data_IF_991839540478
#
_entry.id   IF_991839540478
#
_cell.length_a   1.000
_cell.length_b   1.000
_cell.length_c   1.000
_cell.angle_alpha   90.00
_cell.angle_beta   90.00
_cell.angle_gamma   90.00
#
_symmetry.space_group_name_H-M   'P 1'
#
loop_
_entity.id
_entity.type
_entity.pdbx_description
1 polymer ?
#
# COMPACT_ATOMS: atom_id res chain seq x y z
N UNK A 1 -6.52 2.91 7.45
CA UNK A 1 -5.90 3.17 6.82
C UNK A 1 -5.42 2.57 5.89
N UNK A 2 -4.92 1.03 6.05
CA UNK A 2 -4.44 0.16 5.37
C UNK A 2 -5.46 -0.42 3.78
N UNK A 3 -6.53 -0.86 3.91
CA UNK A 3 -6.99 -1.26 2.98
C UNK A 3 -7.07 0.20 1.52
N UNK A 4 -7.33 1.49 2.46
CA UNK A 4 -6.82 2.91 1.46
C UNK A 4 -5.39 3.00 0.86
N UNK A 5 -4.73 2.59 1.40
CA UNK A 5 -3.11 3.12 1.26
C UNK A 5 -2.71 1.96 -0.32
N UNK A 6 -3.49 0.58 0.00
CA UNK A 6 -3.41 -0.48 -0.97
C UNK A 6 -3.90 -0.24 -2.34
N UNK A 7 -5.19 0.28 -2.58
CA UNK A 7 -5.59 0.61 -3.47
C UNK A 7 -5.10 1.85 -3.74
N UNK A 8 -4.59 3.04 -3.20
CA UNK A 8 -4.20 3.88 -3.57
C UNK A 8 -3.01 3.68 -4.28
N UNK A 9 -2.11 3.33 -4.05
CA UNK A 9 -0.50 2.58 -4.15
C UNK A 9 -0.36 1.17 -5.91
N UNK A 10 -1.93 0.64 -5.24
CA UNK A 10 -2.40 -0.36 -6.62
C UNK A 10 -2.49 0.81 -7.69
N UNK A 11 -3.29 1.36 -7.74
CA UNK A 11 -3.04 2.49 -8.69
C UNK A 11 -2.57 3.52 -9.30
N UNK A 12 -1.47 3.81 -8.32
CA UNK A 12 -0.12 4.73 -8.78
C UNK A 12 0.68 3.42 -9.38
N UNK A 13 0.91 2.05 -9.43
CA UNK A 13 1.84 0.89 -10.31
C UNK A 13 2.44 0.63 -8.87
N UNK A 14 2.12 0.32 -7.69
CA UNK A 14 2.77 -0.26 -6.76
C UNK A 14 2.59 -1.66 -6.88
N UNK A 15 3.61 -2.37 -6.38
CA UNK A 15 3.00 -3.48 -5.83
C UNK A 15 3.22 -3.94 -4.67
N UNK A 16 2.25 -4.50 -3.93
CA UNK A 16 2.25 -4.36 -2.39
C UNK A 16 2.87 -5.60 -2.31
N UNK A 17 4.01 -5.98 -1.86
CA UNK A 17 4.71 -7.24 -1.35
C UNK A 17 4.38 -7.31 0.09
N UNK A 18 4.36 -6.88 1.64
CA UNK A 18 4.11 -6.99 2.42
C UNK A 18 3.46 -6.09 3.68
N UNK A 19 2.74 -6.48 4.44
CA UNK A 19 1.86 -5.65 5.25
C UNK A 19 2.05 -6.33 6.73
N UNK A 20 2.11 -5.62 7.49
CA UNK A 20 2.66 -6.10 8.82
C UNK A 20 2.01 -4.72 9.91
N UNK A 21 1.47 -5.43 10.84
CA UNK A 21 0.87 -4.95 12.42
C UNK A 21 1.29 -4.91 13.33
N UNK A 22 2.22 -3.73 14.39
CA UNK A 22 3.27 -3.82 15.25
C UNK A 22 2.77 -3.27 16.37
N UNK A 23 2.87 -3.43 17.52
CA UNK A 23 2.53 -3.07 18.70
C UNK A 23 3.47 -1.25 18.93
N UNK A 24 3.35 -0.56 19.58
CA UNK A 24 3.61 0.25 20.29
C UNK A 24 4.94 0.65 20.74
N UNK A 25 6.06 -0.84 20.41
CA UNK A 25 7.33 -0.95 21.28
C UNK A 25 8.23 -0.58 19.88
N UNK A 26 9.20 0.31 20.67
CA UNK A 26 10.50 0.58 19.38
C UNK A 26 11.12 -0.59 19.04
N UNK A 27 11.34 -1.82 20.06
CA UNK A 27 12.51 -2.52 19.35
C UNK A 27 11.56 -3.37 18.46
N UNK A 28 10.04 -3.30 18.47
CA UNK A 28 9.34 -4.30 17.22
C UNK A 28 9.31 -3.59 16.24
N UNK A 29 9.16 -2.37 16.44
CA UNK A 29 8.87 -1.24 15.03
C UNK A 29 10.20 -1.45 14.02
N UNK A 30 11.28 -1.39 15.27
CA UNK A 30 12.59 -1.46 14.82
C UNK A 30 13.19 -2.49 13.69
N UNK A 31 12.68 -3.53 14.08
CA UNK A 31 12.95 -4.77 13.45
C UNK A 31 12.28 -4.94 12.01
N UNK A 32 11.45 -4.71 11.96
CA UNK A 32 10.19 -4.45 10.82
C UNK A 32 10.71 -3.34 9.77
N UNK A 33 11.12 -2.30 10.29
CA UNK A 33 11.25 -1.17 9.72
C UNK A 33 12.95 -1.45 9.36
N UNK A 34 13.74 -1.94 9.33
CA UNK A 34 15.22 -3.11 9.32
C UNK A 34 14.72 -3.74 8.40
N UNK A 35 14.06 -4.81 8.16
CA UNK A 35 13.72 -5.71 7.38
C UNK A 35 13.01 -5.32 6.18
N UNK A 36 11.88 -4.47 6.29
CA UNK A 36 11.31 -3.78 5.11
C UNK A 36 12.44 -2.73 4.51
N UNK A 37 12.81 -1.54 5.13
CA UNK A 37 13.56 -1.13 4.40
C UNK A 37 14.89 -1.73 3.63
N UNK A 38 15.21 -2.71 4.09
CA UNK A 38 16.20 -4.00 2.92
C UNK A 38 16.27 -4.35 2.01
N UNK A 39 14.21 -4.77 1.92
CA UNK A 39 13.77 -5.37 1.18
C UNK A 39 13.24 -4.92 -0.13
N UNK A 40 12.26 -4.02 0.30
CA UNK A 40 11.60 -3.01 -0.68
C UNK A 40 11.67 -1.57 -0.76
N UNK A 41 11.58 -1.09 -1.88
CA UNK A 41 11.99 0.00 -2.11
C UNK A 41 11.30 1.36 -1.74
N UNK A 42 9.75 1.19 -0.96
CA UNK A 42 9.32 2.57 -0.46
C UNK A 42 8.33 1.11 0.92
N UNK A 43 8.65 1.99 2.32
CA UNK A 43 7.87 1.37 3.31
C UNK A 43 7.20 2.80 3.84
N UNK A 44 6.12 2.37 3.48
CA UNK A 44 4.88 3.25 4.32
C UNK A 44 4.57 3.20 5.91
N UNK A 45 4.87 3.80 6.81
CA UNK A 45 4.18 3.47 8.25
C UNK A 45 3.37 4.27 8.86
N UNK A 46 1.96 4.16 9.04
CA UNK A 46 0.68 4.99 9.96
C UNK A 46 0.71 4.59 11.38
N UNK A 47 0.15 5.60 12.15
CA UNK A 47 0.45 6.05 13.30
C UNK A 47 1.89 5.94 14.03
N UNK A 48 1.42 5.98 15.40
CA UNK A 48 2.93 6.70 16.46
C UNK A 48 3.41 7.87 16.31
N UNK A 49 2.84 9.20 16.10
CA UNK A 49 3.79 10.01 15.54
C UNK A 49 3.09 11.20 16.15
N UNK A 50 2.05 11.40 16.82
CA UNK A 50 1.46 12.10 17.77
C UNK A 50 2.32 12.79 18.96
N UNK A 51 1.88 13.09 19.93
CA UNK A 51 2.71 13.70 21.35
C UNK A 51 2.41 12.73 22.35
N UNK A 52 1.59 11.80 22.16
CA UNK A 52 1.56 10.70 23.47
C UNK A 52 2.33 9.94 23.56
N UNK A 53 2.48 9.26 25.06
CA UNK A 53 3.44 8.49 25.81
C UNK A 53 3.52 7.48 24.84
N UNK A 54 2.80 6.93 23.70
CA UNK A 54 2.58 5.32 23.05
C UNK A 54 2.97 5.95 21.73
N UNK A 55 3.22 7.69 21.54
CA UNK A 55 3.50 7.56 20.08
C UNK A 55 5.24 7.35 19.72
N UNK A 56 5.43 5.87 19.63
CA UNK A 56 6.87 5.46 19.66
C UNK A 56 7.38 5.25 17.88
N UNK A 57 6.84 5.83 17.08
CA UNK A 57 7.32 5.35 15.50
C UNK A 57 8.66 6.02 15.04
N UNK A 58 8.51 6.72 15.59
CA UNK A 58 9.92 7.70 15.52
C UNK A 58 11.27 7.19 15.79
N UNK A 59 10.91 6.78 17.50
CA UNK A 59 11.82 6.22 18.03
C UNK A 59 12.46 4.67 17.41
N UNK A 60 11.38 3.65 17.05
CA UNK A 60 11.55 2.45 16.59
C UNK A 60 12.30 2.52 15.11
N UNK A 61 11.43 3.44 13.60
CA UNK A 61 12.33 3.99 13.26
C UNK A 61 13.70 4.28 12.91
N UNK A 62 14.15 5.25 13.85
CA UNK A 62 15.75 5.30 14.75
C UNK A 62 16.24 4.26 15.00
N UNK A 63 15.91 3.56 15.73
CA UNK A 63 16.63 2.10 15.91
C UNK A 63 16.86 1.41 14.75
N UNK A 64 15.93 1.03 13.93
CA UNK A 64 15.79 0.30 12.84
C UNK A 64 16.92 0.51 11.78
N UNK A 65 16.50 1.73 11.79
CA UNK A 65 18.16 2.72 10.56
C UNK A 65 19.23 2.97 11.32
N UNK A 66 19.57 3.17 12.29
CA UNK A 66 20.74 3.57 13.00
C UNK A 66 20.92 5.22 13.20
N UNK A 67 19.86 5.93 13.14
CA UNK A 67 19.38 7.16 13.21
C UNK A 67 19.26 7.79 14.41
N UNK A 68 19.89 8.29 14.87
CA UNK A 68 19.25 8.38 16.37
C UNK A 68 18.64 9.78 16.40
N UNK A 69 17.93 10.17 17.07
CA UNK A 69 16.70 11.36 17.20
C UNK A 69 17.21 12.39 17.59
N UNK A 70 16.52 13.88 17.06
CA UNK A 70 17.16 14.90 16.66
C UNK A 70 15.89 16.16 16.52
N UNK A 71 15.97 17.39 16.99
CA UNK A 71 14.98 17.99 16.70
C UNK A 71 14.88 18.27 15.75
N UNK A 72 14.48 18.50 14.70
CA UNK A 72 14.35 19.11 13.27
C UNK A 72 14.01 20.46 13.90
N UNK A 73 14.72 21.39 12.62
CA UNK A 73 14.26 22.98 12.98
C UNK A 73 13.30 23.31 12.78
N UNK A 74 12.86 22.66 11.12
CA UNK A 74 11.68 23.06 10.33
C UNK A 74 10.30 22.60 11.13
N UNK A 75 10.49 21.51 11.95
CA UNK A 75 9.30 21.17 12.78
C UNK A 75 8.76 21.83 13.77
N UNK A 76 10.06 22.27 14.08
CA UNK A 76 10.22 23.04 15.62
C UNK A 76 9.62 24.44 15.08
N UNK A 77 10.02 25.17 14.15
CA UNK A 77 9.20 26.28 14.01
C UNK A 77 7.81 25.66 13.15
N UNK A 78 7.56 24.77 13.08
CA UNK A 78 6.03 24.26 12.42
C UNK A 78 5.54 24.24 13.76
N UNK A 79 5.99 23.87 14.85
CA UNK A 79 5.47 23.37 15.91
C UNK A 79 5.13 25.01 17.07
N UNK A 80 5.89 26.04 17.10
CA UNK A 80 5.94 27.44 17.28
C UNK A 80 4.82 27.88 16.80
N UNK A 81 4.62 27.96 15.38
CA UNK A 81 3.72 28.78 14.23
C UNK A 81 2.55 28.35 14.49
N UNK A 82 2.07 26.74 14.96
CA UNK A 82 0.59 26.41 15.84
C UNK A 82 0.55 26.73 16.85
N UNK A 83 1.27 27.48 17.82
CA UNK A 83 0.75 27.91 19.06
C UNK A 83 1.17 26.77 19.99
N UNK A 84 1.55 25.87 19.56
CA UNK A 84 1.89 24.76 20.57
C UNK A 84 3.12 24.75 21.53
N UNK A 85 2.92 25.10 22.98
CA UNK A 85 4.24 25.10 23.55
C UNK A 85 5.53 23.97 23.44
N UNK A 86 6.56 24.40 23.52
CA UNK A 86 7.64 23.19 23.62
C UNK A 86 7.83 22.17 25.16
N UNK A 87 6.63 21.82 25.53
CA UNK A 87 7.01 20.49 26.16
C UNK A 87 6.99 19.45 25.57
N UNK A 88 7.68 18.28 26.47
CA UNK A 88 8.19 17.10 26.41
C UNK A 88 7.31 16.69 25.29
N UNK A 89 6.30 16.53 25.68
CA UNK A 89 5.21 15.89 24.97
C UNK A 89 5.18 16.07 23.31
N UNK A 90 4.75 17.67 23.74
CA UNK A 90 5.09 18.23 21.84
C UNK A 90 6.51 18.21 20.98
N UNK A 91 7.21 18.09 21.61
CA UNK A 91 8.70 17.94 21.46
C UNK A 91 9.13 16.54 20.69
N UNK A 92 8.34 15.64 21.41
CA UNK A 92 8.41 14.37 20.76
C UNK A 92 8.28 14.71 18.81
N UNK A 93 6.79 14.90 18.61
CA UNK A 93 6.23 15.80 17.19
C UNK A 93 7.15 15.81 15.86
N UNK A 94 8.38 16.64 17.25
CA UNK A 94 9.59 17.28 16.05
C UNK A 94 10.86 16.68 16.26
N UNK A 95 11.08 15.33 17.73
CA UNK A 95 12.20 14.99 17.58
C UNK A 95 12.10 13.64 16.34
N UNK A 96 12.74 13.40 14.96
CA UNK A 96 12.74 13.00 14.34
C UNK A 96 14.19 11.96 14.05
N UNK A 97 14.57 10.93 13.34
CA UNK A 97 15.61 10.31 13.13
C UNK A 97 16.43 11.00 12.17
N UNK A 98 17.80 10.99 12.38
CA UNK A 98 18.75 11.90 11.76
C UNK A 98 18.77 11.80 10.23
N UNK A 99 18.75 12.94 9.49
CA UNK A 99 19.00 12.66 7.83
C UNK A 99 17.68 11.97 7.30
N UNK A 100 16.36 13.02 8.09
CA UNK A 100 15.01 13.22 7.92
C UNK A 100 14.95 13.74 6.65
N UNK A 101 13.96 13.81 5.89
CA UNK A 101 13.92 14.55 4.34
C UNK A 101 12.27 15.21 4.91
N UNK A 102 12.03 16.30 4.84
CA UNK A 102 10.60 16.89 5.25
C UNK A 102 9.87 16.83 3.52
N UNK A 103 8.83 15.89 3.43
CA UNK A 103 8.55 15.90 2.18
C UNK A 103 6.82 16.76 1.89
N UNK A 104 6.79 17.96 1.07
CA UNK A 104 6.04 18.60 0.92
C UNK A 104 5.25 18.82 -0.30
N UNK A 105 3.83 18.81 0.21
CA UNK A 105 2.95 19.48 -0.90
C UNK A 105 2.55 20.79 -0.89
N UNK A 106 1.27 21.32 -1.19
CA UNK A 106 0.49 22.34 -0.93
C UNK A 106 -0.12 22.61 1.09
N UNK A 107 0.62 23.17 1.60
CA UNK A 107 0.36 23.42 2.86
C UNK A 107 0.26 22.15 4.10
N UNK A 108 0.32 22.54 5.02
CA UNK A 108 0.35 21.88 6.47
C UNK A 108 1.67 21.38 6.90
N UNK A 109 1.39 20.18 7.81
CA UNK A 109 2.78 19.63 8.28
C UNK A 109 3.21 18.63 7.00
N UNK A 110 4.46 18.58 7.06
CA UNK A 110 4.96 17.70 6.14
C UNK A 110 5.38 15.95 6.48
N UNK A 111 5.36 15.20 5.35
CA UNK A 111 5.78 14.17 5.48
C UNK A 111 6.95 13.85 5.80
N UNK A 112 7.33 13.18 7.02
CA UNK A 112 8.32 12.62 6.99
C UNK A 112 9.20 11.46 6.29
N UNK A 113 10.00 11.92 5.57
CA UNK A 113 11.02 10.81 4.71
C UNK A 113 12.56 10.43 5.74
N UNK A 114 12.62 9.06 6.05
CA UNK A 114 14.02 8.62 6.20
C UNK A 114 14.49 7.70 5.13
N UNK A 115 15.84 7.51 4.71
CA UNK A 115 16.06 6.78 3.06
C UNK A 115 14.92 6.34 2.28
N UNK A 116 14.43 5.37 2.64
CA UNK A 116 12.88 4.80 2.06
C UNK A 116 11.58 4.67 2.69
N UNK A 117 11.70 5.04 4.00
CA UNK A 117 10.60 4.81 5.32
C UNK A 117 10.22 6.22 5.13
N UNK A 118 8.50 6.26 4.38
CA UNK A 118 7.97 7.33 4.50
C UNK A 118 6.62 7.18 6.01
N UNK A 119 6.59 8.30 6.62
CA UNK A 119 5.86 8.27 7.76
C UNK A 119 4.46 9.12 8.05
N UNK A 120 3.33 7.92 7.89
CA UNK A 120 2.47 9.06 8.10
C UNK A 120 1.81 8.93 9.30
N UNK A 121 0.44 10.21 9.53
CA UNK A 121 -0.09 9.95 10.92
C UNK A 121 -0.85 9.15 11.11
N UNK A 122 -1.32 8.45 12.04
CA UNK A 122 -2.69 7.51 12.33
C UNK A 122 -4.23 8.02 11.99
N UNK A 123 -4.80 9.35 12.22
CA UNK A 123 -5.30 9.96 11.93
C UNK A 123 -6.13 9.71 10.37
N UNK A 124 -7.13 8.89 10.02
CA UNK A 124 -7.71 8.64 8.43
C UNK A 124 -7.63 9.73 7.45
N UNK A 125 -8.17 10.90 7.96
CA UNK A 125 -8.03 12.05 7.09
C UNK A 125 -6.92 12.97 6.88
N UNK A 126 -5.88 12.53 7.76
CA UNK A 126 -4.37 13.56 7.35
C UNK A 126 -3.61 12.79 7.55
N UNK A 127 -3.57 11.44 7.56
CA UNK A 127 -2.84 10.53 6.55
C UNK A 127 -3.22 10.21 4.96
N UNK A 128 -4.84 10.23 4.77
CA UNK A 128 -4.47 10.22 3.19
C UNK A 128 -4.79 11.87 2.46
N UNK A 129 -4.73 12.66 3.27
CA UNK A 129 -4.11 14.40 3.16
C UNK A 129 -2.68 14.23 2.62
N UNK A 130 -2.08 13.91 3.34
CA UNK A 130 -0.61 13.90 3.19
C UNK A 130 0.04 13.05 2.23
N UNK A 131 -0.44 11.95 1.95
CA UNK A 131 0.03 10.91 1.03
C UNK A 131 -0.63 11.47 -0.61
N UNK A 132 -1.54 12.24 -0.82
CA UNK A 132 -2.24 12.62 -1.97
C UNK A 132 -1.20 14.00 -2.20
N UNK A 133 -0.68 14.73 -1.22
CA UNK A 133 0.35 15.71 -2.03
C UNK A 133 1.58 15.16 -2.40
N UNK A 134 2.15 13.55 -1.90
CA UNK A 134 3.14 13.40 -2.46
C UNK A 134 3.23 12.05 -3.64
N UNK A 135 1.72 11.95 -3.59
CA UNK A 135 1.32 10.60 -4.42
C UNK A 135 2.47 10.56 -5.90
N UNK A 136 2.65 11.12 -6.58
CA UNK A 136 3.78 11.68 -7.96
C UNK A 136 5.00 10.92 -7.25
N UNK A 137 5.44 10.65 -5.80
CA UNK A 137 6.55 9.67 -5.59
C UNK A 137 6.59 8.87 -6.00
N UNK A 138 5.21 7.84 -5.93
CA UNK A 138 4.72 5.88 -5.71
C UNK A 138 4.67 6.14 -7.33
N UNK A 139 4.54 7.26 -8.39
CA UNK A 139 3.77 6.84 -9.34
C UNK A 139 4.93 5.82 -10.25
N UNK A 140 4.00 4.62 -10.72
CA UNK A 140 4.58 3.69 -11.58
C UNK A 140 4.02 3.34 -12.94
N UNK A 141 3.73 2.41 -13.49
CA UNK A 141 2.50 2.12 -14.43
C UNK A 141 2.10 1.40 -14.01
N UNK A 142 0.53 2.00 -14.07
CA UNK A 142 -0.75 1.36 -13.84
C UNK A 142 -0.93 -0.40 -13.77
N UNK A 143 -0.82 -0.93 -12.99
CA UNK A 143 -1.52 -2.66 -13.28
C UNK A 143 -3.09 -2.46 -13.75
N UNK A 144 -3.04 -2.77 -15.08
CA UNK A 144 -4.83 -3.31 -15.26
C UNK A 144 -5.37 -4.03 -15.36
N UNK A 145 -6.70 -4.45 -14.54
CA UNK A 145 -6.98 -5.62 -14.17
C UNK A 145 -8.33 -5.84 -14.82
N UNK A 146 -8.77 -6.88 -15.42
CA UNK A 146 -10.55 -7.70 -15.72
C UNK A 146 -10.63 -8.60 -14.84
N UNK A 147 -11.96 -8.40 -14.67
CA UNK A 147 -13.01 -9.22 -13.91
C UNK A 147 -13.87 -10.09 -14.54
N UNK A 148 -14.06 -11.07 -14.53
CA UNK A 148 -14.56 -12.05 -14.87
C UNK A 148 -15.48 -12.70 -13.50
N UNK A 149 -17.04 -13.16 -13.63
CA UNK A 149 -17.60 -13.62 -13.11
C UNK A 149 -18.37 -14.63 -13.40
N UNK A 150 -18.27 -15.84 -12.90
CA UNK A 150 -18.17 -17.17 -13.80
C UNK A 150 -18.78 -18.23 -13.15
N UNK A 151 -20.31 -18.80 -13.42
CA UNK A 151 -21.17 -20.14 -12.81
C UNK A 151 -20.51 -21.12 -12.95
N UNK A 152 -19.02 -21.41 -12.21
CA UNK A 152 -18.43 -22.56 -12.44
C UNK A 152 -17.56 -22.64 -10.85
N UNK A 153 -17.30 -24.03 -10.78
CA UNK A 153 -16.79 -23.92 -9.13
C UNK A 153 -15.26 -24.33 -9.20
N UNK A 154 -13.89 -23.27 -8.76
CA UNK A 154 -12.93 -23.34 -8.85
C UNK A 154 -12.24 -24.71 -9.48
N UNK A 155 -12.43 -25.71 -8.79
CA UNK A 155 -12.33 -26.87 -9.36
C UNK A 155 -12.37 -27.49 -11.11
N UNK A 156 -12.88 -26.79 -11.74
CA UNK A 156 -14.12 -26.92 -12.97
C UNK A 156 -12.69 -26.17 -13.90
N UNK A 157 -12.48 -25.04 -13.54
CA UNK A 157 -11.47 -24.03 -14.04
C UNK A 157 -10.14 -23.91 -13.69
N UNK A 158 -9.60 -24.71 -12.65
CA UNK A 158 -8.08 -24.64 -12.21
C UNK A 158 -7.09 -25.04 -13.65
N UNK A 159 -7.70 -26.11 -13.92
CA UNK A 159 -6.50 -26.55 -15.51
C UNK A 159 -6.37 -25.12 -16.34
N UNK A 160 -7.99 -24.63 -16.69
CA UNK A 160 -7.25 -23.35 -17.89
C UNK A 160 -6.46 -22.49 -16.94
N UNK A 161 -6.94 -22.23 -15.76
CA UNK A 161 -6.50 -20.78 -14.81
C UNK A 161 -4.90 -21.34 -15.39
N UNK A 162 -4.28 -22.65 -15.08
CA UNK A 162 -3.13 -22.51 -14.72
C UNK A 162 -2.75 -22.55 -16.19
N UNK A 163 -2.68 -22.89 -17.17
CA UNK A 163 -2.72 -23.04 -18.49
C UNK A 163 -2.55 -21.57 -18.95
N UNK A 164 -3.26 -20.69 -18.86
CA UNK A 164 -3.30 -19.19 -19.41
C UNK A 164 -2.10 -18.57 -18.19
N UNK A 165 -1.94 -19.02 -17.07
CA UNK A 165 -0.78 -18.79 -16.30
C UNK A 165 0.72 -18.65 -16.48
N UNK A 166 0.71 -20.49 -16.89
CA UNK A 166 1.76 -20.54 -18.06
C UNK A 166 2.05 -19.98 -19.23
N UNK A 167 1.18 -19.35 -19.96
CA UNK A 167 1.17 -18.68 -20.92
C UNK A 167 1.28 -17.36 -21.52
N UNK A 168 1.35 -16.86 -19.71
CA UNK A 168 1.26 -15.16 -19.75
C UNK A 168 1.69 -15.38 -18.53
N UNK A 169 3.12 -15.70 -18.09
CA UNK A 169 3.30 -15.06 -17.33
C UNK A 169 3.83 -13.89 -16.47
N UNK A 170 3.71 -12.37 -17.34
CA UNK A 170 3.32 -11.29 -17.27
C UNK A 170 1.93 -11.16 -16.45
N UNK A 171 1.25 -12.10 -16.83
CA UNK A 171 -0.21 -11.70 -16.04
C UNK A 171 -0.63 -12.46 -15.22
N UNK A 172 -0.63 -11.76 -13.95
CA UNK A 172 -0.68 -12.32 -12.21
C UNK A 172 -2.97 -12.87 -12.34
N UNK A 173 -2.67 -14.39 -12.14
CA UNK A 173 -4.42 -14.50 -12.11
C UNK A 173 -4.55 -15.00 -10.34
N UNK A 174 -5.90 -14.28 -10.33
CA UNK A 174 -6.24 -14.54 -9.12
C UNK A 174 -8.05 -15.28 -8.81
N UNK A 175 -8.09 -16.23 -8.47
CA UNK A 175 -9.42 -16.85 -8.36
C UNK A 175 -10.27 -16.81 -6.69
N UNK A 176 -11.74 -16.35 -6.75
CA UNK A 176 -12.18 -16.15 -5.42
C UNK A 176 -13.16 -16.63 -5.32
N UNK A 177 -13.69 -18.34 -4.88
CA UNK A 177 -15.01 -18.84 -4.85
C UNK A 177 -15.70 -18.14 -3.67
N UNK A 178 -17.06 -17.87 -4.21
CA UNK A 178 -18.22 -17.03 -3.51
C UNK A 178 -19.15 -18.41 -2.96
N UNK A 179 -19.58 -18.69 -1.84
CA UNK A 179 -20.28 -19.21 -1.23
C UNK A 179 -21.84 -19.11 -0.51
N UNK A 180 -22.58 -19.56 -0.61
CA UNK A 180 -24.08 -19.13 0.00
C UNK A 180 -23.87 -19.32 1.34
N UNK A 181 -24.94 -19.08 2.18
CA UNK A 181 -25.52 -19.45 3.58
C UNK A 181 -25.03 -20.99 3.70
N UNK A 182 -25.08 -21.69 2.85
CA UNK A 182 -25.28 -22.85 2.96
C UNK A 182 -24.25 -23.89 2.66
N UNK A 183 -22.88 -22.75 2.51
CA UNK A 183 -21.61 -23.33 2.52
C UNK A 183 -21.62 -23.72 0.85
N UNK A 184 -21.84 -23.64 -0.34
CA UNK A 184 -21.88 -24.22 -1.50
C UNK A 184 -21.57 -23.35 -2.36
N UNK A 185 -20.69 -23.62 -2.68
CA UNK A 185 -20.17 -22.54 -4.13
C UNK A 185 -21.07 -22.08 -5.14
N UNK A 186 -21.38 -20.98 -5.20
CA UNK A 186 -22.45 -20.26 -6.48
C UNK A 186 -21.98 -19.67 -7.41
N UNK A 187 -20.06 -19.13 -7.34
CA UNK A 187 -19.88 -17.90 -7.84
C UNK A 187 -18.05 -18.04 -7.96
N UNK A 188 -17.87 -17.86 -8.88
CA UNK A 188 -15.87 -17.87 -9.23
C UNK A 188 -15.86 -16.65 -9.58
N UNK A 189 -15.42 -15.15 -8.71
CA UNK A 189 -14.90 -14.15 -9.10
C UNK A 189 -13.20 -14.72 -9.85
N UNK A 190 -12.84 -14.71 -10.65
CA UNK A 190 -11.45 -14.27 -11.81
C UNK A 190 -11.47 -13.19 -12.08
N UNK A 191 -9.30 -12.65 -11.56
CA UNK A 191 -9.05 -11.27 -11.91
C UNK A 191 -7.86 -12.17 -12.46
N UNK A 192 -7.48 -11.09 -13.51
CA UNK A 192 -6.59 -10.63 -14.46
C UNK A 192 -5.90 -9.22 -14.06
N UNK A 193 -4.62 -9.61 -13.97
CA UNK A 193 -3.76 -8.24 -13.63
C UNK A 193 -2.89 -8.60 -14.43
N UNK A 194 -2.55 -7.29 -15.00
CA UNK A 194 -0.73 -6.87 -15.97
C UNK A 194 -0.66 -5.44 -16.20
N UNK A 195 0.54 -5.02 -16.29
CA UNK A 195 1.32 -4.19 -16.40
C UNK A 195 1.47 -3.76 -17.90
N UNK A 196 1.32 -5.34 -18.75
CA UNK A 196 1.16 -5.22 -20.59
C UNK A 196 -0.40 -5.00 -20.90
N UNK A 197 -0.68 -4.43 -21.51
CA UNK A 197 -2.23 -4.27 -22.05
C UNK A 197 -3.01 -5.34 -23.11
N UNK A 198 -1.38 -5.78 -24.25
CA UNK A 198 -1.60 -6.90 -25.20
C UNK A 198 -1.77 -8.16 -24.48
N UNK A 199 -0.57 -8.41 -23.60
CA UNK A 199 -0.73 -9.25 -23.03
C UNK A 199 -1.81 -9.79 -21.64
N UNK A 200 -2.20 -8.96 -21.10
CA UNK A 200 -3.28 -8.94 -20.72
C UNK A 200 -4.74 -9.17 -21.50
N UNK A 201 -5.15 -8.67 -22.67
CA UNK A 201 -6.21 -9.00 -23.70
C UNK A 201 -6.09 -10.32 -23.76
N UNK A 202 -4.94 -10.71 -24.17
CA UNK A 202 -5.19 -12.12 -25.53
C UNK A 202 -5.42 -13.00 -23.96
N UNK A 203 -4.63 -12.93 -22.69
CA UNK A 203 -4.24 -13.72 -21.52
C UNK A 203 -6.02 -13.66 -21.39
N UNK A 204 -7.06 -13.14 -21.33
CA UNK A 204 -8.48 -13.07 -21.35
C UNK A 204 -9.31 -13.62 -22.31
N UNK A 205 -8.85 -13.17 -23.81
CA UNK A 205 -9.30 -13.92 -24.76
C UNK A 205 -8.78 -15.20 -24.26
N UNK A 206 -8.02 -15.75 -24.17
CA UNK A 206 -7.39 -17.52 -24.12
C UNK A 206 -8.54 -17.88 -22.87
N UNK A 207 -8.78 -17.12 -21.67
CA UNK A 207 -9.15 -17.82 -20.78
C UNK A 207 -10.87 -18.04 -20.98
N UNK A 208 -11.40 -17.12 -21.83
CA UNK A 208 -12.90 -16.97 -21.95
C UNK A 208 -12.79 -18.19 -23.26
N UNK A 209 -11.88 -18.42 -24.14
CA UNK A 209 -12.32 -19.73 -25.39
C UNK A 209 -11.93 -21.16 -24.25
N UNK A 210 -10.76 -20.98 -23.38
CA UNK A 210 -11.01 -22.22 -23.04
C UNK A 210 -12.44 -22.47 -21.83
N UNK A 211 -13.00 -21.53 -21.38
CA UNK A 211 -13.93 -21.89 -20.20
C UNK A 211 -15.36 -21.70 -21.17
N UNK A 212 -15.51 -21.58 -22.58
CA UNK A 212 -16.61 -21.59 -23.59
C UNK A 212 -17.57 -20.14 -22.96
N UNK A 213 -16.98 -19.33 -22.61
CA UNK A 213 -17.42 -18.11 -22.16
C UNK A 213 -17.83 -16.75 -22.59
N UNK A 214 -17.04 -17.18 -24.66
CA UNK A 214 -17.65 -16.19 -25.34
C UNK A 214 -19.23 -14.57 -25.00
N UNK A 215 -18.79 -13.97 -25.08
CA UNK A 215 -19.47 -12.66 -24.51
C UNK A 215 -20.26 -12.45 -23.14
N UNK A 216 -19.69 -13.00 -22.46
CA UNK A 216 -20.05 -12.60 -20.83
C UNK A 216 -19.79 -11.43 -20.25
N UNK A 217 -20.84 -10.93 -19.47
CA UNK A 217 -20.37 -9.30 -18.88
C UNK A 217 -19.30 -9.12 -18.43
N UNK A 218 -18.26 -8.48 -19.24
CA UNK A 218 -17.13 -7.81 -18.31
C UNK A 218 -17.24 -6.49 -17.63
N UNK A 219 -16.65 -6.53 -16.43
CA UNK A 219 -16.39 -5.43 -15.70
C UNK A 219 -14.78 -5.16 -15.70
N UNK A 220 -14.70 -4.34 -16.59
CA UNK A 220 -12.81 -4.22 -16.42
C UNK A 220 -13.25 -2.23 -16.01
N UNK A 221 -12.87 -3.18 -14.75
CA UNK A 221 -12.26 -1.70 -13.66
C UNK A 221 -10.74 -1.48 -13.62
N UNK A 222 -10.25 -0.53 -14.80
CA UNK A 222 -8.74 0.03 -14.89
C UNK A 222 -9.05 0.86 -15.86
N UNK A 223 -9.77 1.81 -16.61
CA UNK A 223 -9.61 2.72 -17.68
C UNK A 223 -11.12 3.50 -17.25
N UNK A 224 -10.66 4.54 -16.59
CA UNK A 224 -11.37 6.42 -16.72
C UNK A 224 -11.93 7.05 -15.71
N UNK A 225 -11.12 7.53 -15.53
CA UNK A 225 -10.67 8.85 -13.94
C UNK A 225 -9.08 9.39 -13.89
#
# INVERSE_FOLDING_TARGET
NVPWLIARLRALGCDLRRMVVVGDEPDAIADEVRRCAEAHDHVLTTGGVGPTHDDRTFEGIGLGLDAPLAEHPELLALLDAHGLPRSETNLRMVRVPTGAVLERGLGGFPTVRVRNVWVFPGVPVLMRARFEQIAAAFAGEPVRTVRLEVERREVEVAEALQDVACAFPSVSIGSYPRYDEGGREHRLVITLEAREADALARAVERLEADLGLAGSRLSVEGSDR
#
